data_IF_719113250865
#
_entry.id   IF_719113250865
#
_cell.length_a   1.000
_cell.length_b   1.000
_cell.length_c   1.000
_cell.angle_alpha   90.00
_cell.angle_beta   90.00
_cell.angle_gamma   90.00
#
_symmetry.space_group_name_H-M   'P 1'
#
loop_
_entity.id
_entity.type
_entity.pdbx_description
1 polymer ?
#
# COMPACT_ATOMS: atom_id res chain seq x y z
N UNK A 1 -7.07 3.44 2.06
CA UNK A 1 -6.02 1.83 1.52
C UNK A 1 -6.88 1.76 0.43
N UNK A 2 -5.75 1.55 -0.65
CA UNK A 2 -6.52 0.69 -1.81
C UNK A 2 -7.51 -0.06 -1.96
N UNK A 3 -8.21 -0.58 -2.67
CA UNK A 3 -8.94 -1.59 -2.38
C UNK A 3 -8.80 -2.75 -2.80
N UNK A 4 -8.09 -3.72 -2.39
CA UNK A 4 -7.62 -5.31 -2.32
C UNK A 4 -8.38 -5.60 -3.87
N UNK A 5 -7.55 -6.07 -4.68
CA UNK A 5 -8.05 -6.79 -6.12
C UNK A 5 -7.08 -7.75 -6.53
N UNK A 6 -7.88 -9.11 -5.95
CA UNK A 6 -7.25 -10.33 -6.34
C UNK A 6 -7.68 -10.78 -4.99
N UNK A 7 -6.51 -12.14 -5.23
CA UNK A 7 -7.23 -12.88 -3.85
C UNK A 7 -5.57 -13.01 -2.95
N UNK A 8 -5.29 -12.21 -2.51
CA UNK A 8 -4.87 -11.66 -1.37
C UNK A 8 -5.36 -10.93 -0.35
N UNK A 9 -4.64 -11.01 1.16
CA UNK A 9 -5.17 -10.02 1.89
C UNK A 9 -4.25 -8.68 2.35
N UNK A 10 -4.37 -7.93 2.52
CA UNK A 10 -3.46 -6.23 2.40
C UNK A 10 -2.75 -6.68 3.79
N UNK A 11 -2.32 -7.15 4.66
CA UNK A 11 -1.97 -7.83 5.65
C UNK A 11 -2.49 -8.96 6.48
N UNK A 12 -1.60 -9.46 6.94
CA UNK A 12 -2.06 -10.65 8.47
C UNK A 12 -1.28 -10.60 9.40
N UNK A 13 -1.59 -11.09 10.32
CA UNK A 13 -0.97 -11.32 11.64
C UNK A 13 -0.41 -13.03 11.75
N UNK A 14 1.08 -12.96 12.21
CA UNK A 14 1.42 -13.98 12.73
C UNK A 14 2.23 -14.36 13.82
N UNK A 15 1.20 -14.35 14.93
CA UNK A 15 2.03 -14.45 16.17
C UNK A 15 2.34 -12.99 16.58
N UNK A 16 3.33 -12.51 17.15
CA UNK A 16 3.70 -11.04 17.15
C UNK A 16 3.90 -10.06 16.01
N UNK A 17 3.98 -10.94 14.84
CA UNK A 17 4.46 -10.07 13.71
C UNK A 17 3.29 -9.62 12.54
N UNK A 18 3.21 -8.79 12.18
CA UNK A 18 2.47 -8.04 11.10
C UNK A 18 2.80 -8.53 9.82
N UNK A 19 2.42 -8.78 8.79
CA UNK A 19 2.69 -9.37 7.13
C UNK A 19 2.13 -8.71 6.54
N UNK A 20 2.91 -7.57 5.61
CA UNK A 20 1.92 -6.40 4.98
C UNK A 20 2.16 -7.26 3.35
N UNK A 21 1.16 -6.85 2.78
CA UNK A 21 1.30 -6.78 0.85
C UNK A 21 2.30 -6.26 0.34
N UNK A 22 2.56 -5.83 -0.26
CA UNK A 22 3.54 -4.71 -1.41
C UNK A 22 2.16 -3.57 -1.78
N UNK A 23 3.28 -2.85 -0.87
CA UNK A 23 2.03 -1.21 -1.27
C UNK A 23 2.99 -0.40 -2.25
N UNK A 24 1.76 -0.40 -3.06
CA UNK A 24 2.51 0.90 -4.00
C UNK A 24 1.80 2.59 -4.22
N UNK A 25 2.41 3.20 -4.57
CA UNK A 25 2.09 4.81 -4.79
C UNK A 25 0.66 4.76 -5.31
N UNK A 26 -0.50 4.52 -5.08
CA UNK A 26 -1.72 4.39 -4.89
C UNK A 26 -2.72 5.50 -4.38
N UNK A 27 -2.97 6.66 -4.76
CA UNK A 27 -3.85 7.64 -4.66
C UNK A 27 -5.29 7.03 -3.82
N UNK A 28 -5.93 8.13 -3.53
CA UNK A 28 -7.35 7.48 -2.84
C UNK A 28 -7.89 7.36 -3.94
N UNK A 29 -8.35 7.72 -5.24
CA UNK A 29 -8.88 7.57 -6.73
C UNK A 29 -8.41 6.25 -7.20
N UNK A 30 -7.55 5.24 -6.72
CA UNK A 30 -7.37 4.27 -7.13
C UNK A 30 -6.27 4.54 -8.33
N UNK A 31 -5.53 5.65 -8.51
CA UNK A 31 -4.84 5.73 -9.22
C UNK A 31 -3.12 5.87 -9.10
N UNK A 32 -2.38 5.82 -9.79
CA UNK A 32 -0.42 6.23 -9.38
C UNK A 32 -0.31 7.56 -9.50
N UNK A 33 0.07 8.28 -7.67
CA UNK A 33 0.30 9.56 -7.89
C UNK A 33 1.46 10.12 -8.90
N UNK A 34 1.17 10.95 -9.41
CA UNK A 34 1.87 11.65 -10.55
C UNK A 34 3.46 12.32 -9.92
N UNK A 35 3.99 12.59 -10.58
CA UNK A 35 5.43 13.04 -10.38
C UNK A 35 6.46 12.42 -10.16
N UNK A 36 6.32 11.44 -10.48
CA UNK A 36 7.62 9.94 -10.89
C UNK A 36 8.22 9.17 -9.57
N UNK A 37 8.87 8.55 -9.16
CA UNK A 37 9.45 7.87 -8.08
C UNK A 37 9.39 8.28 -6.89
N UNK A 38 9.69 9.69 -6.94
CA UNK A 38 9.64 10.27 -5.55
C UNK A 38 8.47 10.51 -4.86
N UNK A 39 7.72 11.11 -5.53
CA UNK A 39 6.18 11.12 -5.44
C UNK A 39 5.98 9.60 -4.71
N UNK A 40 5.65 8.87 -5.88
CA UNK A 40 5.29 7.31 -5.86
C UNK A 40 5.94 6.58 -4.77
N UNK A 41 7.04 6.73 -4.18
CA UNK A 41 7.91 6.31 -3.26
C UNK A 41 7.05 6.93 -1.89
N UNK A 42 6.62 8.26 -1.53
CA UNK A 42 5.85 8.81 -0.39
C UNK A 42 4.90 8.42 0.15
N UNK A 43 3.90 8.64 -1.45
CA UNK A 43 2.82 7.60 -1.12
C UNK A 43 3.19 5.99 -1.12
N UNK A 44 3.56 5.12 -1.71
CA UNK A 44 3.54 3.93 -0.95
C UNK A 44 4.10 4.06 0.34
N UNK A 45 4.77 4.74 1.14
CA UNK A 45 5.31 4.65 2.48
C UNK A 45 4.07 4.81 3.21
N UNK A 46 3.68 6.05 3.34
CA UNK A 46 1.78 6.46 3.57
C UNK A 46 1.63 5.02 3.81
N UNK A 47 0.95 4.78 2.60
CA UNK A 47 0.18 3.66 1.87
C UNK A 47 0.42 2.41 3.30
N UNK A 48 1.43 2.21 3.10
CA UNK A 48 2.32 1.25 4.32
C UNK A 48 1.79 1.51 5.97
N UNK A 49 2.24 2.87 5.97
CA UNK A 49 1.77 3.15 7.40
C UNK A 49 0.51 3.12 7.70
N UNK A 50 -0.37 2.69 6.90
CA UNK A 50 -1.94 2.57 6.76
C UNK A 50 -2.46 1.40 6.64
N UNK A 51 -1.71 0.09 6.87
CA UNK A 51 -1.93 -1.50 6.58
C UNK A 51 -2.31 -1.57 8.10
#
# INVERSE_FOLDING_TARGET
MAKTVGPYSPWCRIGQTIATSGQIGLGDDGKMVEGGFGPELEQTLRNLGNV
#
